data_IF_385512546525
#
_entry.id   IF_385512546525
#
_cell.length_a   1.000
_cell.length_b   1.000
_cell.length_c   1.000
_cell.angle_alpha   90.00
_cell.angle_beta   90.00
_cell.angle_gamma   90.00
#
_symmetry.space_group_name_H-M   'P 1'
#
loop_
_entity.id
_entity.type
_entity.pdbx_description
1 polymer ?
#
# COMPACT_ATOMS: atom_id res chain seq x y z
N UNK A 1 4.09 -9.64 -7.18
CA UNK A 1 4.17 -10.37 -6.29
C UNK A 1 6.12 -10.18 -6.20
N UNK A 2 6.65 -10.43 -5.55
CA UNK A 2 8.10 -10.57 -5.52
C UNK A 2 8.54 -12.34 -5.30
N UNK A 3 9.47 -12.79 -6.15
CA UNK A 3 10.09 -13.69 -5.59
C UNK A 3 11.71 -13.78 -5.85
N UNK A 4 11.96 -14.83 -5.02
CA UNK A 4 13.43 -15.14 -5.23
C UNK A 4 13.77 -16.24 -5.97
N UNK A 5 15.15 -16.06 -6.82
CA UNK A 5 15.54 -17.12 -7.41
C UNK A 5 16.30 -18.00 -6.48
N UNK A 6 16.04 -19.48 -6.73
CA UNK A 6 16.82 -20.31 -5.47
C UNK A 6 18.48 -20.37 -6.26
N UNK A 7 19.14 -20.25 -7.13
CA UNK A 7 20.13 -20.58 -7.38
C UNK A 7 21.28 -19.53 -7.06
N UNK A 8 20.73 -17.91 -7.36
CA UNK A 8 21.40 -16.69 -7.14
C UNK A 8 20.85 -16.00 -6.39
N UNK A 9 20.16 -15.94 -5.67
CA UNK A 9 19.18 -15.47 -4.69
C UNK A 9 18.63 -13.97 -5.30
N UNK A 10 18.48 -13.51 -6.69
CA UNK A 10 17.75 -12.36 -6.86
C UNK A 10 17.09 -12.64 -6.75
N UNK A 11 16.07 -11.32 -7.27
CA UNK A 11 14.72 -10.65 -6.66
C UNK A 11 13.83 -10.69 -8.16
N UNK A 12 12.80 -10.91 -8.40
CA UNK A 12 12.29 -11.05 -9.93
C UNK A 12 10.56 -10.81 -9.37
N UNK A 13 9.69 -9.93 -9.68
CA UNK A 13 8.74 -9.40 -9.53
C UNK A 13 7.82 -10.62 -10.79
N UNK A 14 6.95 -11.03 -10.10
CA UNK A 14 5.22 -11.32 -10.77
C UNK A 14 4.50 -10.19 -11.13
N UNK A 15 3.95 -9.53 -12.46
CA UNK A 15 2.85 -8.82 -12.54
C UNK A 15 2.44 -9.03 -13.56
N UNK A 16 0.60 -8.30 -13.31
CA UNK A 16 0.13 -8.57 -14.02
C UNK A 16 -0.05 -7.83 -15.55
N UNK A 17 0.58 -6.81 -15.35
CA UNK A 17 0.85 -6.40 -16.44
C UNK A 17 2.36 -6.61 -17.61
N UNK A 18 2.67 -7.79 -17.14
CA UNK A 18 3.88 -8.04 -18.04
C UNK A 18 5.21 -7.92 -18.28
N UNK A 19 5.52 -6.95 -17.41
CA UNK A 19 6.89 -5.81 -17.69
C UNK A 19 6.66 -4.93 -18.50
N UNK A 20 4.90 -4.65 -18.89
CA UNK A 20 5.22 -3.27 -19.39
C UNK A 20 5.68 -2.14 -18.76
N UNK A 21 5.82 -0.51 -19.30
CA UNK A 21 6.83 0.01 -18.71
C UNK A 21 7.89 0.36 -18.94
N UNK A 22 8.43 1.60 -18.67
CA UNK A 22 10.52 2.16 -18.89
C UNK A 22 10.84 1.54 -17.50
N UNK A 23 12.11 1.10 -17.35
CA UNK A 23 12.64 0.63 -15.94
C UNK A 23 13.97 1.25 -16.36
N UNK A 24 14.92 1.76 -15.47
CA UNK A 24 16.11 2.43 -15.22
C UNK A 24 16.99 0.81 -15.39
N UNK A 25 17.80 0.89 -15.78
CA UNK A 25 18.63 -0.48 -15.71
C UNK A 25 19.39 -0.93 -14.38
N UNK A 26 19.50 0.08 -13.67
CA UNK A 26 20.29 -0.01 -12.24
C UNK A 26 19.04 -0.15 -11.17
N UNK A 27 18.63 -1.67 -11.19
CA UNK A 27 17.58 -2.10 -10.39
C UNK A 27 18.38 -3.07 -9.60
N UNK A 28 17.84 -3.34 -8.40
CA UNK A 28 18.07 -4.27 -7.66
C UNK A 28 17.26 -5.55 -7.31
N UNK A 29 15.93 -5.75 -8.67
CA UNK A 29 15.18 -6.40 -8.79
C UNK A 29 14.97 -6.85 -10.52
N UNK A 30 14.10 -7.78 -11.19
CA UNK A 30 13.92 -8.10 -12.66
C UNK A 30 12.81 -8.47 -12.68
N UNK A 31 11.88 -8.13 -13.91
CA UNK A 31 10.36 -8.82 -13.87
C UNK A 31 10.74 -10.19 -14.92
N UNK A 32 9.84 -10.67 -13.97
CA UNK A 32 9.84 -12.46 -14.76
C UNK A 32 8.25 -12.17 -15.68
N UNK A 33 9.39 -12.16 -16.99
CA UNK A 33 8.31 -11.48 -18.01
C UNK A 33 8.02 -12.99 -18.56
N UNK A 34 6.37 -13.62 -18.35
CA UNK A 34 6.51 -14.65 -19.52
C UNK A 34 5.87 -14.72 -20.70
N UNK A 35 5.68 -16.08 -21.64
CA UNK A 35 4.86 -15.54 -23.14
C UNK A 35 4.02 -14.54 -23.22
N UNK A 36 3.32 -14.61 -24.13
CA UNK A 36 2.40 -13.42 -24.39
C UNK A 36 0.94 -14.15 -23.68
N UNK A 37 1.06 -15.46 -23.63
CA UNK A 37 -0.35 -16.15 -23.60
C UNK A 37 -0.19 -16.83 -22.24
N UNK A 38 1.02 -16.61 -21.06
CA UNK A 38 1.41 -17.22 -19.78
C UNK A 38 1.37 -16.39 -18.66
N UNK A 39 -0.08 -16.46 -18.07
CA UNK A 39 -0.27 -15.66 -17.07
C UNK A 39 0.43 -16.69 -15.71
N UNK A 40 1.65 -16.57 -15.17
CA UNK A 40 2.01 -17.09 -14.04
C UNK A 40 0.78 -17.41 -12.96
N UNK A 41 0.25 -19.07 -12.62
CA UNK A 41 -0.41 -19.21 -11.98
C UNK A 41 0.35 -18.85 -10.59
N UNK A 42 -0.22 -18.08 -10.21
CA UNK A 42 0.14 -17.04 -8.40
C UNK A 42 0.29 -18.17 -7.14
N UNK A 43 -0.93 -18.69 -7.47
CA UNK A 43 -1.03 -19.99 -6.21
C UNK A 43 0.33 -20.91 -5.67
N UNK A 44 1.02 -21.25 -7.91
CA UNK A 44 2.24 -22.14 -7.43
C UNK A 44 3.34 -21.67 -6.84
N UNK A 45 3.43 -20.28 -6.69
CA UNK A 45 4.47 -19.65 -6.04
C UNK A 45 4.65 -19.90 -4.74
N UNK A 46 3.65 -20.23 -3.66
CA UNK A 46 3.15 -19.92 -2.69
C UNK A 46 4.06 -20.82 -1.86
N UNK A 47 4.32 -22.49 -2.10
CA UNK A 47 4.83 -23.53 -0.69
C UNK A 47 5.95 -24.08 -1.04
N UNK A 48 6.59 -24.19 -2.42
CA UNK A 48 7.72 -25.36 -2.73
C UNK A 48 8.62 -24.33 -4.10
N UNK A 49 9.78 -24.69 -3.95
CA UNK A 49 10.02 -24.20 -5.11
C UNK A 49 9.83 -24.34 -6.36
N UNK A 50 9.34 -23.24 -7.24
CA UNK A 50 8.48 -23.69 -8.57
C UNK A 50 9.58 -23.48 -9.79
N UNK A 51 9.36 -24.49 -10.34
CA UNK A 51 10.42 -24.02 -11.81
C UNK A 51 9.13 -23.38 -12.68
N UNK A 52 9.81 -22.08 -12.73
CA UNK A 52 9.54 -21.35 -14.10
C UNK A 52 10.51 -21.23 -15.02
N UNK A 53 10.15 -22.02 -16.42
CA UNK A 53 11.39 -21.30 -17.32
C UNK A 53 12.85 -22.09 -17.07
N UNK A 54 12.82 -23.55 -16.54
CA UNK A 54 14.31 -23.61 -16.09
C UNK A 54 14.79 -23.29 -14.66
N UNK A 55 13.98 -22.45 -14.58
CA UNK A 55 14.56 -21.42 -13.11
C UNK A 55 13.32 -21.72 -11.85
N UNK A 56 14.22 -22.62 -10.83
CA UNK A 56 13.85 -22.23 -9.40
C UNK A 56 13.13 -20.90 -8.66
N UNK A 57 12.18 -20.61 -7.86
CA UNK A 57 11.93 -19.58 -7.35
C UNK A 57 11.14 -19.58 -6.08
N UNK A 58 11.33 -19.21 -5.03
CA UNK A 58 10.68 -19.39 -3.71
C UNK A 58 10.58 -18.00 -3.39
N UNK A 59 9.42 -17.59 -1.92
CA UNK A 59 8.95 -16.49 -1.57
C UNK A 59 9.89 -15.67 -1.67
N UNK A 60 9.45 -14.44 -1.58
CA UNK A 60 10.00 -12.87 -1.92
C UNK A 60 10.02 -12.66 0.11
N UNK A 61 10.08 -13.04 0.58
CA UNK A 61 10.17 -12.81 1.91
C UNK A 61 11.76 -13.52 2.07
N UNK A 62 12.21 -14.76 1.77
CA UNK A 62 13.75 -15.30 1.67
C UNK A 62 14.27 -13.84 1.27
N UNK A 63 14.26 -13.59 0.29
CA UNK A 63 15.12 -12.23 -0.42
C UNK A 63 14.80 -11.11 0.66
N UNK A 64 15.65 -9.77 0.12
CA UNK A 64 15.66 -8.61 0.80
C UNK A 64 14.15 -7.70 1.00
N UNK A 65 13.16 -8.67 0.15
CA UNK A 65 11.83 -7.87 0.37
C UNK A 65 10.79 -8.14 1.05
N UNK A 66 10.72 -8.44 2.16
CA UNK A 66 9.73 -8.74 3.03
C UNK A 66 8.34 -7.85 2.82
N UNK A 67 8.82 -6.23 2.79
CA UNK A 67 7.91 -5.49 2.66
C UNK A 67 7.83 -4.98 0.96
N UNK A 68 6.65 -5.24 0.50
CA UNK A 68 7.09 -4.82 -1.01
C UNK A 68 6.81 -3.53 -1.84
N UNK A 69 6.41 -2.53 -0.17
CA UNK A 69 6.35 -0.89 -0.62
C UNK A 69 6.99 -0.28 -1.49
N UNK A 70 8.12 -0.48 -1.32
CA UNK A 70 9.54 -0.15 -2.38
C UNK A 70 9.56 -0.57 -3.70
N UNK A 71 9.09 -2.02 -3.85
CA UNK A 71 9.03 -2.48 -5.11
C UNK A 71 7.82 -1.77 -5.46
N UNK A 72 6.55 -1.60 -5.20
CA UNK A 72 5.13 -1.14 -5.54
C UNK A 72 5.11 0.54 -6.04
N UNK A 73 6.02 0.93 -5.04
CA UNK A 73 6.18 2.44 -5.18
C UNK A 73 7.23 2.76 -6.63
N UNK A 74 8.50 1.98 -6.36
CA UNK A 74 8.92 1.82 -7.74
C UNK A 74 8.80 1.61 -9.40
N UNK A 75 7.79 0.37 -9.30
CA UNK A 75 6.98 0.11 -10.40
C UNK A 75 6.31 0.78 -10.60
N UNK A 76 5.20 1.60 -9.83
CA UNK A 76 4.79 2.67 -10.16
C UNK A 76 5.16 3.77 -11.37
N UNK A 77 5.92 3.73 -10.54
CA UNK A 77 6.99 5.18 -11.80
C UNK A 77 7.08 4.53 -12.97
N UNK A 78 7.35 3.13 -13.18
CA UNK A 78 7.75 2.54 -14.15
C UNK A 78 6.49 2.33 -15.57
N UNK A 79 5.38 2.15 -14.39
CA UNK A 79 4.47 2.30 -15.37
C UNK A 79 3.06 3.27 -15.60
N UNK A 80 3.25 4.13 -14.73
CA UNK A 80 3.19 5.76 -14.80
C UNK A 80 3.78 6.50 -15.21
N UNK A 81 4.75 7.20 -16.45
CA UNK A 81 6.01 7.84 -16.46
C UNK A 81 5.47 9.23 -16.11
N UNK A 82 4.26 9.78 -17.01
CA UNK A 82 4.14 10.84 -16.83
C UNK A 82 3.45 11.38 -15.23
N UNK A 83 2.86 10.31 -14.25
CA UNK A 83 2.84 10.23 -13.08
C UNK A 83 3.60 9.51 -12.34
N UNK A 84 4.57 9.39 -11.94
CA UNK A 84 5.38 8.40 -11.29
C UNK A 84 5.55 8.54 -10.30
N UNK A 85 5.25 9.25 -9.19
CA UNK A 85 4.87 9.44 -7.91
C UNK A 85 3.28 9.03 -7.67
N UNK A 86 2.85 8.30 -6.43
CA UNK A 86 1.42 8.20 -6.61
C UNK A 86 1.09 8.87 -5.41
N UNK A 87 0.10 9.32 -5.02
CA UNK A 87 -0.32 10.62 -4.49
C UNK A 87 -1.19 9.63 -3.41
N UNK A 88 -0.81 8.11 -3.02
CA UNK A 88 -1.52 7.74 -1.98
C UNK A 88 -0.28 6.36 -2.22
N UNK A 89 0.32 5.92 -0.53
CA UNK A 89 0.66 4.48 -0.76
C UNK A 89 -0.01 3.89 0.98
N UNK A 90 -0.65 3.08 0.82
CA UNK A 90 -1.12 2.26 1.68
C UNK A 90 -0.35 1.19 2.17
N UNK A 91 0.78 0.44 3.30
CA UNK A 91 0.80 -0.54 3.09
C UNK A 91 0.45 -1.36 4.72
N UNK A 92 -0.11 -2.71 4.03
CA UNK A 92 -0.50 -3.80 5.23
C UNK A 92 0.31 -4.51 6.11
N UNK A 93 0.65 -4.69 7.15
CA UNK A 93 1.69 -5.58 7.49
C UNK A 93 0.58 -6.77 8.30
N UNK A 94 1.45 -7.99 8.72
CA UNK A 94 1.31 -9.02 9.47
C UNK A 94 1.67 -9.02 10.80
N UNK A 95 1.77 -7.75 11.07
CA UNK A 95 1.88 -7.45 12.58
C UNK A 95 3.83 -7.78 13.07
N UNK A 96 4.13 -7.63 13.93
CA UNK A 96 5.22 -7.66 14.90
C UNK A 96 5.32 -7.84 15.98
N UNK A 97 6.25 -8.52 16.52
CA UNK A 97 6.28 -9.10 18.19
C UNK A 97 6.49 -7.49 19.07
N UNK A 98 5.41 -7.26 19.64
CA UNK A 98 5.42 -6.32 20.59
C UNK A 98 6.59 -6.62 22.08
N UNK A 99 7.90 -5.50 21.63
CA UNK A 99 9.00 -5.65 22.90
C UNK A 99 8.52 -4.78 23.49
N UNK A 100 7.87 -5.42 24.82
CA UNK A 100 8.59 -4.84 25.82
C UNK A 100 10.04 -5.37 25.97
N UNK A 101 10.95 -3.68 25.61
CA UNK A 101 12.37 -4.61 25.97
C UNK A 101 12.52 -4.84 27.56
N UNK A 102 12.65 -5.92 27.73
CA UNK A 102 13.25 -6.67 29.08
C UNK A 102 14.34 -5.70 29.30
N UNK A 103 14.77 -4.67 29.69
CA UNK A 103 16.04 -4.09 30.80
C UNK A 103 16.83 -5.51 31.28
N UNK A 104 17.46 -5.89 29.99
CA UNK A 104 18.71 -6.79 29.96
C UNK A 104 19.62 -6.02 31.31
N UNK A 105 18.95 -6.14 32.63
CA UNK A 105 19.45 -5.75 34.14
C UNK A 105 20.66 -6.72 33.67
N UNK A 106 22.19 -6.89 33.31
CA UNK A 106 23.17 -7.25 33.57
C UNK A 106 23.36 -7.66 34.76
N UNK A 107 23.12 -8.71 35.14
CA UNK A 107 23.56 -9.82 36.62
C UNK A 107 24.33 -11.01 36.15
N UNK A 108 25.46 -10.55 35.88
CA UNK A 108 26.14 -11.37 36.00
C UNK A 108 26.62 -12.24 37.42
N UNK A 109 25.92 -13.61 37.40
CA UNK A 109 26.34 -14.62 38.44
C UNK A 109 26.97 -15.41 37.99
N UNK A 110 28.46 -15.72 37.56
CA UNK A 110 29.22 -16.65 37.75
C UNK A 110 29.09 -17.78 38.92
N UNK A 111 28.33 -18.74 38.82
CA UNK A 111 28.34 -19.90 39.64
C UNK A 111 28.67 -21.05 38.86
N UNK A 112 30.27 -21.81 38.92
CA UNK A 112 30.42 -23.67 38.59
C UNK A 112 30.03 -24.32 38.97
N UNK A 113 28.71 -24.97 38.11
CA UNK A 113 29.23 -26.79 38.72
C UNK A 113 29.24 -27.70 37.45
N UNK A 114 30.44 -27.94 38.17
CA UNK A 114 31.07 -29.52 37.36
C UNK A 114 29.63 -30.62 37.61
N UNK A 115 30.06 -31.35 36.31
CA UNK A 115 28.94 -32.60 36.14
C UNK A 115 29.65 -33.74 36.48
N UNK A 116 29.21 -34.23 37.30
CA UNK A 116 30.16 -35.99 37.62
C UNK A 116 28.83 -36.95 37.17
N UNK A 117 29.85 -38.26 36.67
CA UNK A 117 29.08 -39.10 35.49
C UNK A 117 27.93 -40.68 36.19
N UNK A 118 26.91 -41.15 35.98
CA UNK A 118 26.50 -41.88 35.93
C UNK A 118 25.25 -42.27 35.44
N UNK A 119 24.40 -43.14 34.69
CA UNK A 119 24.81 -44.77 34.45
C UNK A 119 24.06 -44.79 33.25
N UNK A 120 24.35 -46.03 32.59
CA UNK A 120 24.36 -46.29 31.21
C UNK A 120 23.10 -47.11 31.28
N UNK A 121 21.70 -46.84 30.49
CA UNK A 121 20.47 -47.82 30.11
C UNK A 121 20.57 -48.26 28.32
N UNK A 122 20.66 -48.73 27.90
CA UNK A 122 20.83 -49.30 26.33
C UNK A 122 19.44 -48.82 25.71
N UNK A 123 19.43 -48.76 24.23
CA UNK A 123 18.73 -47.86 23.57
C UNK A 123 17.86 -48.95 23.12
N UNK A 124 16.36 -48.44 22.79
CA UNK A 124 15.26 -49.45 21.71
C UNK A 124 15.56 -48.49 20.31
N UNK A 125 15.59 -48.50 19.21
CA UNK A 125 15.72 -47.85 17.73
C UNK A 125 14.03 -48.41 17.41
N UNK A 126 13.50 -46.90 17.26
CA UNK A 126 12.84 -47.16 15.89
C UNK A 126 12.55 -45.40 15.25
N UNK A 127 12.96 -45.98 13.89
CA UNK A 127 13.18 -44.50 13.08
C UNK A 127 12.30 -43.89 12.90
N UNK A 128 12.32 -41.90 12.83
CA UNK A 128 12.03 -41.07 12.24
C UNK A 128 12.96 -40.27 12.10
N UNK A 129 13.57 -40.38 10.92
CA UNK A 129 14.52 -39.13 10.52
C UNK A 129 14.12 -38.55 9.98
N UNK A 130 13.67 -37.25 10.78
CA UNK A 130 13.18 -36.13 10.94
C UNK A 130 14.06 -34.84 10.30
N UNK A 131 14.45 -34.95 9.03
CA UNK A 131 15.93 -34.26 9.02
C UNK A 131 15.94 -33.03 9.66
N UNK A 132 16.85 -32.98 10.44
CA UNK A 132 17.28 -31.52 11.80
C UNK A 132 17.67 -30.50 10.36
N UNK A 133 17.96 -30.57 9.41
CA UNK A 133 18.20 -29.68 8.19
C UNK A 133 17.02 -28.46 8.11
N UNK A 134 16.02 -29.01 8.15
CA UNK A 134 14.44 -29.24 8.12
C UNK A 134 13.66 -27.78 8.90
N UNK A 135 14.17 -28.19 10.43
CA UNK A 135 14.03 -27.86 11.39
C UNK A 135 14.72 -26.45 11.76
N UNK A 136 16.14 -26.81 11.19
CA UNK A 136 16.99 -25.60 11.29
C UNK A 136 16.97 -24.10 10.36
N UNK A 137 16.97 -24.80 8.97
CA UNK A 137 16.73 -23.98 7.82
C UNK A 137 15.13 -23.05 7.93
N UNK A 138 14.28 -24.28 8.60
CA UNK A 138 13.11 -23.32 8.65
C UNK A 138 13.23 -22.46 9.97
N UNK A 139 13.99 -22.74 11.11
CA UNK A 139 14.09 -21.66 12.40
C UNK A 139 14.66 -20.48 11.46
N UNK A 140 15.77 -20.58 10.91
CA UNK A 140 16.56 -19.63 10.24
C UNK A 140 16.12 -18.88 9.75
N UNK A 141 15.17 -19.16 8.68
CA UNK A 141 14.49 -18.36 7.61
C UNK A 141 13.08 -17.77 8.34
N UNK A 142 12.76 -18.65 9.60
CA UNK A 142 11.99 -17.55 10.32
C UNK A 142 12.39 -16.39 10.94
N UNK A 143 13.88 -16.67 11.70
CA UNK A 143 14.25 -15.95 12.40
C UNK A 143 14.76 -14.89 10.93
N UNK A 144 15.29 -15.24 9.62
CA UNK A 144 15.05 -14.27 9.04
C UNK A 144 14.05 -13.01 7.83
N UNK A 145 12.92 -13.85 7.80
CA UNK A 145 12.04 -13.65 7.98
C UNK A 145 11.47 -12.27 9.08
N UNK A 146 12.02 -12.78 9.84
CA UNK A 146 11.46 -11.59 11.35
C UNK A 146 12.95 -10.65 11.25
N UNK A 147 14.14 -10.79 10.59
CA UNK A 147 15.05 -10.26 10.93
C UNK A 147 15.11 -9.10 9.48
N UNK A 148 13.97 -9.33 8.50
CA UNK A 148 13.42 -8.54 7.32
C UNK A 148 12.73 -7.51 7.77
N UNK A 149 13.39 -7.12 8.67
CA UNK A 149 12.15 -5.85 9.27
C UNK A 149 11.45 -5.03 8.64
N UNK A 150 10.39 -5.42 8.23
CA UNK A 150 9.51 -4.90 7.36
C UNK A 150 9.49 -3.13 7.27
N UNK A 151 9.36 -3.06 9.33
CA UNK A 151 9.69 -1.60 9.44
C UNK A 151 10.86 -0.44 9.26
N UNK A 152 11.84 -1.19 8.80
CA UNK A 152 13.10 -0.67 8.40
C UNK A 152 12.73 -0.55 6.90
N UNK A 153 12.54 -1.45 6.04
CA UNK A 153 11.79 -1.49 4.53
C UNK A 153 11.18 0.05 4.45
N UNK A 154 9.94 -0.11 5.43
CA UNK A 154 9.08 1.22 5.25
C UNK A 154 9.69 2.36 5.63
N UNK A 155 10.33 2.07 6.65
CA UNK A 155 11.15 3.47 7.65
C UNK A 155 12.21 3.93 6.22
N UNK A 156 12.86 3.55 5.31
CA UNK A 156 13.85 3.52 3.97
C UNK A 156 12.90 3.49 2.78
N UNK A 157 11.74 3.52 2.58
CA UNK A 157 11.06 4.23 1.67
C UNK A 157 10.64 5.47 2.38
N UNK A 158 10.17 5.66 3.22
CA UNK A 158 9.67 6.99 3.71
C UNK A 158 10.89 8.26 3.90
N UNK A 159 12.12 7.60 4.13
CA UNK A 159 13.36 8.28 4.32
C UNK A 159 13.45 9.01 2.81
N UNK A 160 13.40 7.79 1.91
CA UNK A 160 14.03 8.30 0.15
C UNK A 160 12.85 9.22 -0.26
N UNK A 161 11.47 8.65 -0.09
CA UNK A 161 10.41 9.68 -1.17
C UNK A 161 9.37 10.14 -0.42
N UNK A 162 9.35 10.32 1.35
CA UNK A 162 8.71 10.97 1.94
C UNK A 162 8.52 12.77 1.72
N UNK A 163 9.73 13.23 1.73
CA UNK A 163 9.62 14.40 1.89
C UNK A 163 9.75 15.04 0.29
N UNK A 164 10.15 14.18 -1.02
CA UNK A 164 10.02 14.82 -2.24
C UNK A 164 8.75 14.26 -3.02
N UNK A 165 8.05 13.06 -2.43
CA UNK A 165 6.78 13.09 -2.89
C UNK A 165 5.58 14.02 -2.28
N UNK A 166 4.90 14.69 -3.26
CA UNK A 166 3.76 15.58 -2.42
C UNK A 166 2.48 14.17 -2.24
N UNK A 167 2.47 12.89 -2.08
CA UNK A 167 1.96 11.43 -1.90
C UNK A 167 1.96 11.67 -0.30
N UNK A 168 0.99 10.60 0.51
CA UNK A 168 0.83 10.24 1.74
C UNK A 168 0.78 8.45 1.91
N UNK A 169 1.46 8.42 2.92
CA UNK A 169 1.98 7.25 3.34
C UNK A 169 1.61 6.62 4.41
N UNK A 170 0.58 5.32 4.36
CA UNK A 170 -0.17 4.90 5.63
C UNK A 170 0.30 3.51 5.88
N UNK A 171 0.91 3.12 7.02
CA UNK A 171 1.50 2.05 7.55
C UNK A 171 0.62 1.29 8.23
N UNK A 172 -0.34 0.30 8.18
CA UNK A 172 -1.27 -0.19 9.23
C UNK A 172 -0.74 -1.83 9.63
N UNK A 173 -0.61 -2.04 10.94
CA UNK A 173 0.26 -3.43 11.22
C UNK A 173 0.00 -3.33 12.76
N UNK A 174 -0.14 -4.81 13.42
CA UNK A 174 -0.49 -5.39 14.37
C UNK A 174 0.69 -5.78 15.43
N UNK A 175 0.38 -5.20 16.45
CA UNK A 175 1.04 -5.13 17.56
C UNK A 175 1.03 -6.19 18.45
N UNK A 176 2.06 -7.21 18.49
CA UNK A 176 1.28 -8.63 19.34
C UNK A 176 2.06 -8.58 20.53
N UNK A 177 0.94 -8.68 21.93
CA UNK A 177 1.28 -8.91 22.53
C UNK A 177 2.58 -10.06 22.97
N UNK A 178 3.67 -9.93 22.88
CA UNK A 178 4.63 -11.15 22.88
C UNK A 178 5.56 -11.60 21.65
N UNK A 179 5.65 -12.82 21.33
CA UNK A 179 6.16 -13.44 20.51
C UNK A 179 4.80 -13.02 19.40
N UNK A 180 5.08 -12.81 18.13
CA UNK A 180 3.77 -13.06 16.88
C UNK A 180 3.84 -14.49 16.97
N UNK A 181 2.54 -14.99 16.33
CA UNK A 181 2.34 -16.09 16.42
C UNK A 181 2.82 -16.59 14.92
N UNK A 182 3.34 -18.73 14.85
CA UNK A 182 3.89 -18.65 13.89
C UNK A 182 3.05 -19.07 12.77
N UNK A 183 3.40 -18.75 12.19
CA UNK A 183 2.76 -18.84 10.19
C UNK A 183 1.64 -19.87 9.97
N UNK A 184 2.36 -20.97 10.60
CA UNK A 184 1.53 -22.08 10.51
C UNK A 184 0.59 -22.50 11.54
N UNK A 185 0.29 -21.65 12.56
CA UNK A 185 -0.83 -21.20 13.44
C UNK A 185 -2.60 -20.97 12.96
N UNK A 186 -3.01 -22.02 12.73
CA UNK A 186 -4.46 -22.20 12.16
C UNK A 186 -5.07 -22.07 13.10
N UNK A 187 -5.05 -22.19 15.02
CA UNK A 187 -5.73 -22.44 15.80
C UNK A 187 -5.90 -21.36 16.72
N UNK A 188 -5.26 -19.78 16.02
CA UNK A 188 -6.00 -18.53 16.66
C UNK A 188 -6.30 -17.78 15.90
N UNK A 189 -6.71 -17.54 14.84
CA UNK A 189 -7.24 -17.27 13.53
C UNK A 189 -8.25 -16.35 13.79
N UNK A 190 -9.26 -17.04 14.60
CA UNK A 190 -10.52 -15.97 14.79
C UNK A 190 -9.65 -14.54 15.85
N UNK A 191 -8.42 -15.14 16.89
CA UNK A 191 -7.86 -14.05 17.43
C UNK A 191 -7.11 -13.07 16.90
N UNK A 192 -6.67 -13.81 16.01
CA UNK A 192 -5.59 -12.56 14.85
C UNK A 192 -6.27 -11.68 14.27
N UNK A 193 -7.50 -11.83 14.40
CA UNK A 193 -8.68 -11.20 13.24
C UNK A 193 -9.28 -10.38 14.02
N UNK A 194 -9.63 -10.25 15.33
CA UNK A 194 -10.29 -9.64 16.48
C UNK A 194 -9.08 -9.03 16.59
N UNK A 195 -7.44 -8.86 16.97
CA UNK A 195 -6.67 -8.77 17.07
C UNK A 195 -6.37 -7.10 16.03
N UNK A 196 -6.48 -8.08 14.90
CA UNK A 196 -6.25 -6.90 13.85
C UNK A 196 -7.23 -6.17 13.35
N UNK A 197 -8.35 -6.23 13.48
CA UNK A 197 -9.49 -5.47 13.89
C UNK A 197 -9.60 -4.51 14.44
N UNK A 198 -8.99 -4.60 16.08
CA UNK A 198 -8.92 -3.49 16.96
C UNK A 198 -7.96 -2.86 16.83
N UNK A 199 -6.51 -3.23 16.46
CA UNK A 199 -5.67 -2.25 15.95
C UNK A 199 -5.66 -0.95 15.11
N UNK A 200 -6.85 -1.98 13.96
CA UNK A 200 -7.17 -1.02 12.82
C UNK A 200 -7.95 0.26 13.04
N UNK A 201 -9.28 -0.27 13.88
CA UNK A 201 -10.35 0.66 14.39
C UNK A 201 -9.41 1.39 15.56
N UNK A 202 -8.68 1.45 16.19
CA UNK A 202 -7.71 2.31 16.71
C UNK A 202 -6.94 3.05 16.33
N UNK A 203 -6.83 2.65 15.34
CA UNK A 203 -5.94 3.65 14.44
C UNK A 203 -6.00 5.61 13.61
N UNK A 204 -6.15 6.17 14.14
CA UNK A 204 -6.81 7.57 13.74
C UNK A 204 -6.11 7.88 12.47
N UNK A 205 -5.32 6.81 11.81
CA UNK A 205 -4.97 7.51 10.86
C UNK A 205 -5.88 6.54 9.32
N UNK A 206 -6.91 5.35 9.74
CA UNK A 206 -8.01 4.74 9.45
C UNK A 206 -8.94 6.05 8.13
N UNK A 207 -9.57 6.94 8.96
CA UNK A 207 -10.27 7.37 8.65
C UNK A 207 -9.70 8.19 8.01
N UNK A 208 -8.33 9.04 7.98
CA UNK A 208 -7.97 9.92 6.69
C UNK A 208 -7.39 9.31 5.57
N UNK A 209 -7.31 7.82 5.90
CA UNK A 209 -6.97 6.93 4.48
C UNK A 209 -7.86 6.77 3.90
N UNK A 210 -9.23 6.60 4.42
CA UNK A 210 -10.25 6.56 4.00
C UNK A 210 -11.06 7.54 3.33
N UNK A 211 -10.84 8.78 4.01
CA UNK A 211 -11.34 9.94 2.93
C UNK A 211 -10.17 10.71 2.30
N UNK A 212 -9.30 10.13 2.09
CA UNK A 212 -7.93 10.33 1.21
C UNK A 212 -8.52 9.61 -0.45
N UNK A 213 -8.66 8.03 0.40
CA UNK A 213 -9.05 6.92 -0.55
C UNK A 213 -10.62 7.61 -1.90
N UNK A 214 -11.39 8.45 -0.41
CA UNK A 214 -12.42 8.71 -1.41
C UNK A 214 -12.78 9.95 -2.08
N UNK A 215 -11.40 11.03 -1.74
CA UNK A 215 -11.11 12.60 -2.41
C UNK A 215 -10.52 11.85 -3.84
N UNK A 216 -9.42 10.34 -3.74
CA UNK A 216 -9.30 9.98 -5.08
C UNK A 216 -9.91 9.99 -6.46
N UNK A 217 -11.14 9.61 -6.11
CA UNK A 217 -11.99 9.28 -6.79
C UNK A 217 -12.91 10.61 -7.86
N UNK A 218 -12.46 11.37 -7.36
CA UNK A 218 -13.10 12.34 -7.81
C UNK A 218 -11.44 13.35 -8.18
N UNK A 219 -12.26 14.43 -9.51
CA UNK A 219 -11.22 14.68 -11.00
C UNK A 219 -11.70 16.20 -11.14
N UNK A 220 -11.24 17.03 -12.03
CA UNK A 220 -11.62 18.15 -12.23
C UNK A 220 -11.20 18.44 -14.00
N UNK A 221 -11.75 18.93 -14.69
CA UNK A 221 -11.74 19.27 -16.10
C UNK A 221 -12.28 20.83 -16.43
N UNK A 222 -11.39 21.29 -17.39
CA UNK A 222 -11.94 22.43 -17.64
C UNK A 222 -12.49 22.59 -18.70
N UNK A 223 -13.83 23.03 -18.53
CA UNK A 223 -14.78 23.10 -20.01
C UNK A 223 -14.34 23.53 -21.23
N UNK A 224 -13.50 24.81 -21.18
CA UNK A 224 -12.61 25.39 -22.02
C UNK A 224 -11.64 26.50 -21.41
N UNK A 225 -10.95 27.11 -22.57
CA UNK A 225 -9.88 27.78 -22.22
C UNK A 225 -10.35 29.47 -20.83
N UNK A 226 -9.61 29.40 -20.05
CA UNK A 226 -9.95 30.20 -19.19
C UNK A 226 -9.92 31.80 -20.01
N UNK A 227 -10.80 32.65 -19.74
CA UNK A 227 -10.97 33.78 -19.78
C UNK A 227 -10.27 35.04 -19.26
N UNK A 228 -9.32 35.61 -19.67
CA UNK A 228 -8.84 36.84 -19.07
C UNK A 228 -9.80 37.86 -18.49
N UNK A 229 -10.39 38.27 -16.84
CA UNK A 229 -10.95 39.57 -17.04
C UNK A 229 -11.05 39.85 -15.86
N UNK A 230 -10.67 41.69 -15.78
CA UNK A 230 -10.41 42.08 -14.58
C UNK A 230 -9.29 41.64 -13.63
N UNK A 231 -8.00 41.50 -14.82
CA UNK A 231 -7.03 41.07 -13.66
C UNK A 231 -7.08 39.64 -13.53
N UNK A 232 -8.10 38.58 -13.74
CA UNK A 232 -8.46 37.27 -12.98
C UNK A 232 -8.92 36.56 -14.13
N UNK A 233 -8.11 35.26 -14.57
CA UNK A 233 -8.55 34.06 -15.00
C UNK A 233 -9.84 33.71 -14.79
N UNK A 234 -11.01 33.52 -15.35
CA UNK A 234 -12.35 33.17 -15.01
C UNK A 234 -12.18 31.91 -15.57
N UNK A 235 -12.09 31.00 -14.64
CA UNK A 235 -12.57 29.22 -14.98
C UNK A 235 -13.50 28.87 -15.10
N UNK A 236 -14.44 27.94 -15.72
CA UNK A 236 -15.25 26.91 -15.55
C UNK A 236 -14.87 25.80 -16.21
N UNK A 237 -15.44 24.77 -15.36
CA UNK A 237 -15.38 23.24 -15.23
C UNK A 237 -16.33 22.34 -14.52
N UNK A 238 -15.77 21.20 -14.79
CA UNK A 238 -17.01 20.28 -13.99
C UNK A 238 -15.70 19.30 -13.02
N UNK A 239 -16.87 18.69 -11.98
CA UNK A 239 -15.91 17.76 -10.96
C UNK A 239 -16.94 16.58 -11.56
N UNK A 240 -15.92 15.68 -12.03
CA UNK A 240 -16.39 13.86 -12.12
C UNK A 240 -16.12 13.16 -11.00
N UNK A 241 -16.67 11.57 -11.17
CA UNK A 241 -16.50 10.38 -10.09
C UNK A 241 -15.81 9.58 -11.21
N UNK A 242 -14.84 8.98 -10.50
CA UNK A 242 -14.38 7.79 -11.54
C UNK A 242 -15.30 6.34 -11.33
N UNK A 243 -15.83 6.34 -10.59
CA UNK A 243 -16.88 5.33 -10.31
C UNK A 243 -17.74 5.08 -11.33
N UNK A 244 -18.00 3.88 -11.79
CA UNK A 244 -18.61 3.94 -12.96
C UNK A 244 -20.65 4.25 -12.76
N UNK A 245 -20.47 4.81 -14.07
CA UNK A 245 -22.26 5.50 -13.49
C UNK A 245 -23.36 4.17 -13.63
N UNK A 246 -23.89 4.49 -12.55
CA UNK A 246 -25.14 3.69 -12.11
C UNK A 246 -24.91 2.16 -11.37
N UNK A 247 -23.28 2.14 -11.19
CA UNK A 247 -23.14 0.85 -10.47
C UNK A 247 -23.96 0.91 -8.84
N UNK A 248 -24.21 0.08 -8.34
CA UNK A 248 -24.17 0.09 -6.79
C UNK A 248 -22.98 0.33 -6.07
N UNK A 249 -22.20 0.35 -6.35
CA UNK A 249 -20.79 0.68 -6.06
C UNK A 249 -20.43 2.37 -5.87
N UNK A 250 -21.26 3.05 -7.11
CA UNK A 250 -21.20 4.67 -6.99
C UNK A 250 -22.23 5.20 -6.46
N UNK A 251 -23.90 4.31 -6.62
CA UNK A 251 -24.83 5.03 -5.55
C UNK A 251 -24.43 4.89 -4.27
N UNK A 252 -24.02 3.62 -3.83
CA UNK A 252 -23.62 3.76 -2.30
C UNK A 252 -22.60 4.87 -1.91
N UNK A 253 -21.45 5.06 -2.44
CA UNK A 253 -20.30 5.85 -2.51
C UNK A 253 -20.87 7.36 -2.16
N UNK A 254 -21.73 7.62 -3.65
CA UNK A 254 -22.04 8.91 -3.59
C UNK A 254 -23.39 9.65 -2.13
N UNK A 255 -23.89 7.98 -1.57
CA UNK A 255 -24.81 8.19 -0.66
C UNK A 255 -24.26 8.25 0.32
N UNK A 256 -23.31 7.79 0.30
CA UNK A 256 -22.25 7.54 1.92
C UNK A 256 -21.89 9.06 2.17
N UNK A 257 -21.29 10.02 1.12
CA UNK A 257 -20.48 11.16 1.19
C UNK A 257 -21.47 12.13 1.65
N UNK A 258 -22.87 11.99 1.12
CA UNK A 258 -24.37 12.98 1.35
C UNK A 258 -24.72 12.89 2.89
N UNK A 259 -24.67 11.33 3.51
CA UNK A 259 -24.80 11.48 4.74
C UNK A 259 -23.88 11.65 5.49
N UNK A 260 -22.42 11.91 5.27
CA UNK A 260 -21.61 12.43 5.77
C UNK A 260 -21.38 13.69 6.00
N UNK A 261 -22.41 14.62 5.13
CA UNK A 261 -22.36 15.84 4.91
C UNK A 261 -21.15 16.61 4.49
N UNK A 262 -20.66 15.98 3.57
CA UNK A 262 -19.46 16.02 2.75
C UNK A 262 -19.41 16.91 1.90
N UNK A 263 -18.38 17.77 1.19
CA UNK A 263 -18.38 18.64 0.72
C UNK A 263 -16.88 19.18 -0.21
N UNK A 264 -17.15 20.53 -1.65
CA UNK A 264 -16.11 20.52 -1.76
C UNK A 264 -15.80 22.13 -1.81
N UNK A 265 -14.45 22.39 -1.65
CA UNK A 265 -14.24 23.90 -1.68
C UNK A 265 -13.11 23.82 -2.26
N UNK A 266 -13.20 25.31 -3.00
CA UNK A 266 -12.08 25.62 -4.16
C UNK A 266 -11.83 26.88 -3.81
N UNK A 267 -10.59 27.20 -3.30
CA UNK A 267 -10.18 29.11 -2.91
C UNK A 267 -11.22 29.04 -1.72
N UNK A 268 -12.07 30.16 -1.77
CA UNK A 268 -12.97 30.67 -0.28
C UNK A 268 -14.21 29.51 -0.84
N UNK A 269 -14.45 29.55 -1.83
CA UNK A 269 -15.74 28.66 -2.27
C UNK A 269 -16.25 27.51 -2.01
N UNK A 270 -17.24 27.18 -1.20
CA UNK A 270 -17.74 26.12 -0.87
C UNK A 270 -18.86 25.61 -1.75
N UNK A 271 -18.86 24.44 -2.19
CA UNK A 271 -19.83 24.24 -3.27
C UNK A 271 -20.45 22.70 -2.26
N UNK A 272 -21.87 22.87 -2.70
CA UNK A 272 -22.59 22.06 -2.05
C UNK A 272 -22.40 20.37 -2.12
N UNK A 273 -22.74 20.06 -0.81
CA UNK A 273 -22.72 18.37 -0.87
C UNK A 273 -23.62 17.58 -1.22
N UNK A 274 -24.63 17.89 -2.63
CA UNK A 274 -25.50 17.29 -3.21
C UNK A 274 -25.09 16.62 -3.79
N UNK A 275 -24.36 15.46 -3.41
CA UNK A 275 -23.81 14.36 -4.90
C UNK A 275 -24.82 13.23 -5.46
N UNK A 276 -26.27 13.35 -5.32
CA UNK A 276 -27.44 12.31 -5.73
C UNK A 276 -28.22 13.48 -6.52
N UNK A 277 -28.27 14.40 -6.09
CA UNK A 277 -29.18 15.69 -7.25
C UNK A 277 -28.75 16.18 -8.30
N UNK A 278 -27.71 16.14 -8.71
CA UNK A 278 -26.82 16.90 -9.72
C UNK A 278 -26.91 15.94 -11.01
N UNK A 279 -28.05 15.58 -11.64
CA UNK A 279 -28.27 14.84 -12.82
C UNK A 279 -28.42 16.18 -13.82
N UNK A 280 -28.26 17.04 -13.19
CA UNK A 280 -28.81 18.37 -14.55
C UNK A 280 -27.49 18.09 -15.76
N UNK A 281 -28.15 17.52 -16.52
CA UNK A 281 -27.80 16.93 -17.79
C UNK A 281 -27.57 16.19 -18.49
N UNK A 282 -28.12 15.08 -18.51
CA UNK A 282 -29.00 14.20 -19.46
C UNK A 282 -28.33 12.69 -19.18
N UNK A 283 -29.33 11.68 -19.24
CA UNK A 283 -29.13 10.09 -19.64
C UNK A 283 -28.31 9.49 -19.02
N UNK A 284 -26.92 9.50 -18.33
CA UNK A 284 -26.04 8.85 -17.68
C UNK A 284 -26.30 9.52 -16.25
N UNK A 285 -26.10 8.12 -15.19
CA UNK A 285 -26.11 8.58 -13.97
C UNK A 285 -24.59 8.95 -13.38
N UNK A 286 -24.11 9.94 -13.94
CA UNK A 286 -23.13 9.85 -13.75
C UNK A 286 -23.07 11.11 -12.85
N UNK A 287 -22.61 11.20 -11.56
CA UNK A 287 -21.81 12.47 -10.86
C UNK A 287 -21.31 13.36 -11.79
N UNK A 288 -21.79 14.87 -12.15
CA UNK A 288 -21.14 15.89 -13.20
C UNK A 288 -21.36 17.01 -11.95
N UNK A 289 -20.93 17.93 -11.50
CA UNK A 289 -20.95 18.92 -10.82
C UNK A 289 -20.07 20.31 -11.79
N UNK A 290 -21.18 21.21 -11.91
CA UNK A 290 -20.34 22.03 -12.89
C UNK A 290 -19.78 23.09 -11.48
N UNK A 291 -18.38 24.17 -11.77
CA UNK A 291 -17.51 25.02 -10.94
C UNK A 291 -17.51 25.90 -11.77
N UNK A 292 -17.64 27.25 -10.83
CA UNK A 292 -16.94 28.69 -11.34
C UNK A 292 -16.16 28.91 -10.77
N UNK A 293 -14.86 29.68 -10.51
CA UNK A 293 -13.80 30.29 -10.07
C UNK A 293 -12.78 31.06 -10.71
N UNK A 294 -12.03 31.96 -9.49
CA UNK A 294 -11.29 32.86 -10.41
C UNK A 294 -10.28 32.71 -10.19
N UNK A 295 -8.73 32.56 -10.63
CA UNK A 295 -7.59 32.78 -10.44
C UNK A 295 -6.66 33.53 -11.23
N UNK A 296 -5.24 33.74 -10.25
CA UNK A 296 -4.87 35.25 -10.46
C UNK A 296 -3.50 34.93 -11.32
N UNK A 297 -3.24 33.70 -11.83
CA UNK A 297 -2.73 33.51 -13.39
C UNK A 297 -2.49 31.92 -13.61
N UNK A 298 -1.97 31.96 -14.93
CA UNK A 298 -2.11 30.35 -15.44
C UNK A 298 -1.40 29.87 -14.41
N UNK A 299 -0.14 29.78 -14.18
CA UNK A 299 1.05 29.41 -13.39
C UNK A 299 1.06 28.78 -11.92
N UNK A 300 -0.21 30.06 -11.40
CA UNK A 300 -0.71 30.08 -10.03
C UNK A 300 -1.27 28.88 -9.10
N UNK A 301 -0.46 27.70 -8.68
CA UNK A 301 -1.52 26.56 -8.19
C UNK A 301 -2.77 26.85 -7.38
N UNK A 302 -4.18 26.65 -7.88
CA UNK A 302 -4.94 26.23 -6.89
C UNK A 302 -5.57 25.00 -6.59
N UNK A 303 -6.28 24.86 -5.34
CA UNK A 303 -6.73 23.28 -5.08
C UNK A 303 -8.09 23.50 -5.30
N UNK A 304 -8.16 21.98 -5.38
CA UNK A 304 -9.94 21.12 -5.09
C UNK A 304 -9.96 20.61 -4.22
N UNK A 305 -10.14 20.64 -2.91
CA UNK A 305 -10.45 19.61 -1.58
C UNK A 305 -11.88 18.92 -1.42
N UNK A 306 -11.77 17.66 -0.99
CA UNK A 306 -12.95 17.83 -0.58
C UNK A 306 -13.05 17.20 0.69
N UNK A 307 -13.80 17.57 2.06
CA UNK A 307 -14.14 17.74 3.17
C UNK A 307 -15.35 16.87 3.50
N UNK A 308 -14.67 15.80 4.48
CA UNK A 308 -15.95 15.11 5.30
C UNK A 308 -15.78 15.62 6.85
N UNK A 309 -17.17 15.86 7.10
CA UNK A 309 -17.06 16.73 8.44
C UNK A 309 -16.38 18.07 8.78
N UNK A 310 -16.36 18.96 9.91
CA UNK A 310 -15.62 20.16 9.98
C UNK A 310 -13.75 19.87 9.89
N UNK A 311 -13.44 19.08 10.57
CA UNK A 311 -11.95 18.93 10.64
C UNK A 311 -11.39 18.26 9.46
N UNK A 312 -11.84 17.35 8.77
CA UNK A 312 -10.83 16.33 7.85
C UNK A 312 -11.05 17.00 6.67
N UNK A 313 -10.20 17.48 5.66
CA UNK A 313 -10.00 17.36 4.23
C UNK A 313 -8.99 16.75 3.47
N UNK A 314 -9.36 16.35 1.93
CA UNK A 314 -8.02 15.80 1.07
C UNK A 314 -8.61 16.50 -0.08
N UNK A 315 -7.21 16.72 -0.80
CA UNK A 315 -7.14 17.31 -2.15
C UNK A 315 -7.87 15.77 -3.00
N UNK A 316 -8.47 16.30 -3.81
CA UNK A 316 -9.55 15.50 -5.28
C UNK A 316 -7.56 15.03 -6.29
N UNK A 317 -8.11 14.19 -6.71
CA UNK A 317 -6.96 13.76 -7.90
C UNK A 317 -6.86 14.45 -8.79
N UNK A 318 -5.21 14.91 -8.49
CA UNK A 318 -4.72 15.50 -9.88
C UNK A 318 -4.33 17.26 -8.88
N UNK A 319 -4.68 17.40 -8.04
CA UNK A 319 -4.88 18.64 -7.22
C UNK A 319 -3.33 18.56 -5.91
N UNK A 320 -2.59 19.60 -6.69
CA UNK A 320 -2.89 21.12 -6.80
C UNK A 320 -2.76 21.26 -8.56
N UNK A 321 -4.08 21.80 -9.10
CA UNK A 321 -3.62 22.54 -10.40
C UNK A 321 -3.19 23.83 -11.01
N UNK A 322 -2.81 23.56 -12.48
CA UNK A 322 -2.26 25.51 -12.87
C UNK A 322 -3.18 25.25 -13.70
N UNK A 323 -3.83 26.59 -14.29
CA UNK A 323 -4.45 26.13 -15.65
C UNK A 323 -3.57 25.98 -16.70
N UNK A 324 -2.08 26.05 -16.56
CA UNK A 324 -1.35 25.28 -17.65
C UNK A 324 -1.33 23.83 -17.69
N UNK A 325 -1.55 23.56 -16.72
CA UNK A 325 -1.52 21.85 -16.17
C UNK A 325 -3.03 21.31 -17.32
N UNK A 326 -3.98 22.15 -16.41
CA UNK A 326 -5.20 21.37 -17.00
C UNK A 326 -5.01 21.53 -18.40
N UNK A 327 -4.88 22.66 -19.41
CA UNK A 327 -5.25 22.61 -20.80
C UNK A 327 -3.98 21.63 -21.64
N UNK A 328 -2.83 20.89 -21.21
CA UNK A 328 -2.40 20.04 -21.71
C UNK A 328 -3.14 18.56 -21.22
N UNK A 329 -3.89 18.06 -20.39
CA UNK A 329 -4.42 17.09 -20.12
C UNK A 329 -5.37 16.58 -20.79
#
# INVERSE_FOLDING_TARGET
>A
MPVTATNNTSTHLITNYNGIGKRNQDRDYQILQTGEDELVPLWKAFFAPQDIDSQQYQDGGVGPYNNPAGLAYAETAAVFPETPQPSLVASFGTGSAGGKQVERTKRSVAISRRPKPSKVTKPRKKSRRRSWSDLFAFRIFQAFLSHGDSTRAWKQLLSQHGEQSGGEFFRFDVQYNGSAPSLDNITDLDKMEDLAEECIIASPSLDRLALRIRAQNFYFELDSEPQYTNGLYECSGHLFCRLEPGSEKHYVFLESLGNSSSHFQIGSKWLSGRFLEDSATGQSNAFSKQVKFCVHGRQVPFKIVLWESFEEASNISGSLFTIDQLMRA
#
